data_IF_280094657475
#
_entry.id   IF_280094657475
#
_cell.length_a   1.000
_cell.length_b   1.000
_cell.length_c   1.000
_cell.angle_alpha   90.00
_cell.angle_beta   90.00
_cell.angle_gamma   90.00
#
_symmetry.space_group_name_H-M   'P 1'
#
loop_
_entity.id
_entity.type
_entity.pdbx_description
1 polymer ?
#
# COMPACT_ATOMS: atom_id res chain seq x y z
N UNK A 1 -11.00 16.08 -4.94
CA UNK A 1 -11.59 15.44 -4.19
C UNK A 1 -13.18 14.75 -3.60
N UNK A 2 -13.61 16.05 -3.39
CA UNK A 2 -15.22 15.62 -3.33
C UNK A 2 -15.89 15.07 -3.95
N UNK A 3 -15.53 14.78 -5.72
CA UNK A 3 -16.35 14.30 -6.59
C UNK A 3 -16.07 12.72 -6.87
N UNK A 4 -15.26 12.24 -5.69
CA UNK A 4 -15.49 10.45 -5.95
C UNK A 4 -16.59 10.35 -4.43
N UNK A 5 -17.13 9.16 -5.21
CA UNK A 5 -18.02 8.46 -4.22
C UNK A 5 -17.13 8.26 -2.87
N UNK A 6 -18.25 7.89 -1.71
CA UNK A 6 -17.61 7.68 -0.16
C UNK A 6 -16.62 6.59 -0.01
N UNK A 7 -17.00 5.47 -0.87
CA UNK A 7 -16.08 4.24 -0.58
C UNK A 7 -14.88 4.72 -1.35
N UNK A 8 -14.34 4.90 -2.24
CA UNK A 8 -13.27 5.08 -3.03
C UNK A 8 -12.38 6.50 -2.25
N UNK A 9 -13.34 7.21 -1.60
CA UNK A 9 -12.95 8.50 -0.92
C UNK A 9 -12.52 7.49 0.47
N UNK A 10 -12.94 6.83 1.00
CA UNK A 10 -12.66 6.13 2.30
C UNK A 10 -11.08 5.20 1.65
N UNK A 11 -11.34 4.26 0.64
CA UNK A 11 -9.77 4.01 0.49
C UNK A 11 -8.51 4.76 0.42
N UNK A 12 -9.13 6.20 -0.45
CA UNK A 12 -7.80 6.78 -0.25
C UNK A 12 -7.12 7.47 0.90
N UNK A 13 -8.59 7.66 1.77
CA UNK A 13 -8.04 8.44 2.98
C UNK A 13 -7.40 7.82 4.19
N UNK A 14 -7.67 6.21 3.94
CA UNK A 14 -7.41 5.38 5.12
C UNK A 14 -5.87 5.31 5.13
N UNK A 15 -5.43 5.99 6.16
CA UNK A 15 -3.94 6.20 5.92
C UNK A 15 -3.11 4.72 7.14
N UNK A 16 -3.97 4.05 7.58
CA UNK A 16 -3.39 2.55 8.59
C UNK A 16 -2.83 1.84 7.25
N UNK A 17 -3.40 1.78 6.24
CA UNK A 17 -2.18 0.98 5.29
C UNK A 17 -0.69 1.43 4.77
N UNK A 18 -0.37 3.10 5.11
CA UNK A 18 1.00 3.37 4.80
C UNK A 18 1.46 3.59 6.23
N UNK A 19 0.52 3.78 7.33
CA UNK A 19 1.29 3.74 8.58
C UNK A 19 1.28 2.49 8.53
N UNK A 20 1.03 1.70 8.53
CA UNK A 20 1.19 0.21 8.68
C UNK A 20 1.93 -0.24 8.49
N UNK A 21 3.03 -0.22 7.08
CA UNK A 21 4.16 -0.50 6.17
C UNK A 21 5.34 0.34 7.06
N UNK A 22 4.48 1.97 7.28
CA UNK A 22 5.87 2.96 7.33
C UNK A 22 6.29 1.95 8.88
N UNK A 23 5.24 1.62 10.37
CA UNK A 23 5.97 1.28 11.03
C UNK A 23 6.76 0.43 11.16
N UNK A 24 6.24 -1.41 10.05
CA UNK A 24 7.15 -2.41 10.14
C UNK A 24 8.49 -2.23 9.54
N UNK A 25 8.68 -0.99 8.61
CA UNK A 25 9.72 -0.87 8.03
C UNK A 25 10.64 -0.26 9.29
N UNK A 26 10.27 1.09 10.23
CA UNK A 26 10.84 1.49 11.19
C UNK A 26 11.05 -0.09 12.21
N UNK A 27 10.18 -0.74 12.39
CA UNK A 27 10.59 -2.06 13.24
C UNK A 27 12.07 -2.15 12.92
N UNK A 28 12.10 -2.88 11.77
CA UNK A 28 13.59 -3.40 11.52
C UNK A 28 14.69 -2.84 11.34
N UNK A 29 14.34 -1.28 10.69
CA UNK A 29 15.96 -0.48 10.82
C UNK A 29 15.63 0.15 11.72
N UNK A 30 15.00 0.46 13.12
CA UNK A 30 15.04 1.37 14.47
C UNK A 30 16.56 0.63 15.35
N UNK A 31 16.72 -0.83 15.25
CA UNK A 31 17.77 -1.85 15.66
C UNK A 31 19.23 -1.91 14.83
N UNK A 32 18.87 -1.63 13.61
CA UNK A 32 20.11 -1.20 12.64
C UNK A 32 21.03 -0.62 12.85
N UNK A 33 22.28 -0.39 13.36
CA UNK A 33 23.29 0.73 13.18
C UNK A 33 23.68 1.44 12.01
N UNK A 34 24.61 2.05 11.58
CA UNK A 34 25.11 2.57 9.87
C UNK A 34 25.00 1.96 9.38
N UNK A 35 24.01 1.78 8.14
CA UNK A 35 24.59 0.74 6.87
C UNK A 35 25.87 1.28 5.92
N UNK A 36 26.27 -0.10 5.63
CA UNK A 36 27.60 0.53 5.25
C UNK A 36 28.14 0.95 3.79
N UNK A 37 26.73 0.67 3.30
CA UNK A 37 26.65 1.53 1.70
C UNK A 37 24.90 1.78 1.53
N UNK A 38 24.71 2.67 0.40
CA UNK A 38 23.52 2.68 -0.02
C UNK A 38 22.65 1.14 -0.42
N UNK A 39 23.88 0.24 -1.25
CA UNK A 39 22.97 -1.15 -1.34
C UNK A 39 22.95 -1.85 -0.56
N UNK A 40 23.17 -2.05 0.75
CA UNK A 40 23.04 -2.99 1.41
C UNK A 40 21.87 -2.19 2.36
N UNK A 41 21.46 -0.61 2.42
CA UNK A 41 20.25 -0.10 2.70
C UNK A 41 19.05 -0.67 1.60
N UNK A 42 19.19 -0.62 0.12
CA UNK A 42 18.01 -0.80 -0.68
C UNK A 42 17.96 -2.69 -0.48
N UNK A 43 18.75 -3.02 -0.25
CA UNK A 43 18.74 -4.57 0.09
C UNK A 43 17.84 -4.86 1.07
N UNK A 44 18.16 -3.94 2.77
CA UNK A 44 17.26 -4.53 3.42
C UNK A 44 16.02 -3.98 2.98
N UNK A 45 15.66 -3.12 2.79
CA UNK A 45 14.47 -2.16 2.57
C UNK A 45 13.55 -3.75 1.44
N UNK A 46 14.38 -4.27 0.41
CA UNK A 46 13.39 -5.30 -0.25
C UNK A 46 13.07 -6.03 0.24
N UNK A 47 14.05 -6.67 1.60
CA UNK A 47 13.69 -7.52 2.49
C UNK A 47 12.88 -7.89 3.65
N UNK A 48 12.19 -6.01 3.59
CA UNK A 48 11.19 -5.97 4.59
C UNK A 48 10.31 -6.22 3.82
N UNK A 49 10.02 -5.32 2.54
CA UNK A 49 9.42 -5.40 1.85
C UNK A 49 8.72 -6.54 1.61
N UNK A 50 9.72 -7.51 0.41
CA UNK A 50 8.89 -9.00 1.24
C UNK A 50 8.11 -9.75 1.73
N UNK A 51 8.98 -9.15 3.28
CA UNK A 51 8.39 -10.10 4.24
C UNK A 51 7.17 -9.35 4.81
N UNK A 52 6.97 -7.90 4.72
CA UNK A 52 5.56 -7.40 4.81
C UNK A 52 4.68 -7.95 3.67
N UNK A 53 4.98 -7.88 2.44
CA UNK A 53 3.86 -8.10 1.58
C UNK A 53 3.49 -9.35 1.55
N UNK A 54 3.89 -10.39 1.88
CA UNK A 54 3.82 -11.91 1.84
C UNK A 54 2.27 -12.10 2.93
N UNK A 55 2.32 -11.13 4.19
CA UNK A 55 0.97 -11.13 4.17
C UNK A 55 -0.63 -10.26 3.97
N UNK A 56 0.10 -9.25 2.94
CA UNK A 56 -0.60 -9.04 2.24
C UNK A 56 -1.59 -9.25 1.30
N UNK A 57 -2.42 -10.34 1.47
CA UNK A 57 -3.34 -11.82 1.26
C UNK A 57 -4.93 -11.00 1.14
N UNK A 58 -5.20 -10.42 2.11
CA UNK A 58 -6.65 -9.78 2.45
C UNK A 58 -7.15 -8.79 1.26
N UNK A 59 -8.38 -9.12 0.94
CA UNK A 59 -9.07 -8.48 -0.10
C UNK A 59 -9.14 -6.91 0.58
N UNK A 60 -9.62 -6.15 -0.35
CA UNK A 60 -9.50 -4.55 -0.60
C UNK A 60 -11.42 -4.73 0.12
N UNK A 61 -11.22 -3.95 1.73
CA UNK A 61 -12.76 -3.87 1.85
C UNK A 61 -14.36 -3.31 0.68
N UNK A 62 -15.10 -3.97 0.26
CA UNK A 62 -16.08 -3.45 -0.60
C UNK A 62 -15.42 -3.16 -2.10
N UNK A 63 -13.95 -4.04 -2.72
CA UNK A 63 -13.38 -3.93 -3.69
C UNK A 63 -14.22 -4.43 -4.56
N UNK A 64 -14.96 -4.70 -5.26
CA UNK A 64 -16.06 -5.29 -6.69
C UNK A 64 -17.25 -3.91 -6.01
N UNK A 65 -17.36 -3.11 -5.46
CA UNK A 65 -18.05 -1.63 -5.43
C UNK A 65 -17.23 -1.12 -6.20
N UNK A 66 -16.07 -0.83 -5.10
CA UNK A 66 -15.17 0.12 -5.64
C UNK A 66 -15.08 0.14 -7.45
N UNK A 67 -14.50 -1.15 -7.54
CA UNK A 67 -13.97 -1.29 -9.17
C UNK A 67 -15.00 -0.67 -10.19
N UNK A 68 -16.29 -1.46 -10.13
CA UNK A 68 -17.37 -1.22 -10.65
C UNK A 68 -17.18 0.39 -11.26
N UNK A 69 -17.29 1.13 -9.65
CA UNK A 69 -17.95 2.94 -9.55
C UNK A 69 -16.11 3.38 -10.87
N UNK A 70 -15.05 2.71 -10.18
CA UNK A 70 -13.80 3.31 -10.43
C UNK A 70 -13.83 2.81 -12.49
N UNK A 71 -14.47 1.88 -12.75
CA UNK A 71 -14.48 0.80 -14.28
C UNK A 71 -15.48 2.01 -15.26
N UNK A 72 -16.57 2.54 -14.04
CA UNK A 72 -17.90 3.09 -14.83
C UNK A 72 -17.05 5.21 -14.92
N UNK A 73 -16.40 5.40 -13.51
CA UNK A 73 -16.17 6.77 -14.09
C UNK A 73 -14.60 6.64 -15.12
N UNK A 74 -13.87 6.23 -15.40
CA UNK A 74 -12.65 5.68 -15.81
C UNK A 74 -13.17 5.06 -17.28
N UNK A 75 -14.08 5.31 -18.20
CA UNK A 75 -14.26 4.51 -19.19
C UNK A 75 -13.19 4.34 -20.25
N UNK A 76 -12.91 2.80 -20.79
CA UNK A 76 -11.68 2.78 -21.60
C UNK A 76 -10.42 2.54 -21.11
N UNK A 77 -10.28 2.78 -19.62
CA UNK A 77 -8.89 3.04 -18.95
C UNK A 77 -8.93 1.52 -17.90
N UNK A 78 -9.69 0.47 -17.71
CA UNK A 78 -9.47 -0.81 -17.86
C UNK A 78 -10.35 -1.65 -18.34
N UNK A 79 -9.91 -3.22 -18.31
CA UNK A 79 -10.38 -3.99 -18.80
C UNK A 79 -11.66 -4.65 -17.84
N UNK A 80 -12.74 -4.60 -18.61
CA UNK A 80 -13.67 -5.09 -17.51
C UNK A 80 -13.29 -6.98 -17.35
#
# INVERSE_FOLDING_TARGET
MSEYPAEIRRLIYTTNTVEGYNRQVRKVTKTKGALPNEDAARKLLFLVNREITKDWTASIFNWAKIRNQLAVRFEGRFPL
#
